data_IF_995972563620
#
_entry.id   IF_995972563620
#
_cell.length_a   1.000
_cell.length_b   1.000
_cell.length_c   1.000
_cell.angle_alpha   90.00
_cell.angle_beta   90.00
_cell.angle_gamma   90.00
#
_symmetry.space_group_name_H-M   'P 1'
#
loop_
_entity.id
_entity.type
_entity.pdbx_description
1 polymer ?
#
# COMPACT_ATOMS: atom_id res chain seq x y z
N UNK A 1 21.45 11.77 -11.55
CA UNK A 1 21.47 11.51 -10.30
C UNK A 1 20.20 11.67 -8.78
N UNK A 2 19.82 10.88 -8.65
CA UNK A 2 18.16 10.85 -7.97
C UNK A 2 18.30 12.02 -6.86
N UNK A 3 17.25 12.95 -6.64
CA UNK A 3 17.30 13.91 -5.65
C UNK A 3 16.84 13.13 -4.74
N UNK A 4 17.58 13.32 -3.37
CA UNK A 4 17.23 12.81 -1.74
C UNK A 4 16.01 13.18 -1.65
N UNK A 5 14.71 12.13 -1.63
CA UNK A 5 13.76 13.12 -0.84
C UNK A 5 14.01 13.60 0.33
N UNK A 6 13.21 14.89 0.81
CA UNK A 6 13.55 15.80 1.98
C UNK A 6 12.76 14.89 3.26
N UNK A 7 13.15 15.08 4.23
CA UNK A 7 13.21 14.69 5.70
C UNK A 7 11.30 14.35 6.04
N UNK A 8 10.90 15.52 5.69
CA UNK A 8 9.40 15.24 5.85
C UNK A 8 8.58 14.90 5.09
N UNK A 9 8.92 14.25 4.22
CA UNK A 9 8.02 13.55 3.13
C UNK A 9 8.41 11.51 3.45
N UNK A 10 9.27 11.48 4.68
CA UNK A 10 9.52 10.60 4.59
C UNK A 10 8.69 9.55 5.82
N UNK A 11 7.94 8.78 5.30
CA UNK A 11 7.24 8.24 6.30
C UNK A 11 8.68 7.00 7.51
N UNK A 12 7.87 6.64 8.81
CA UNK A 12 8.68 6.00 9.29
C UNK A 12 7.79 4.53 8.76
N UNK A 13 8.96 3.76 9.10
CA UNK A 13 8.41 1.97 8.99
C UNK A 13 8.15 1.64 10.24
N UNK A 14 6.89 1.86 10.84
CA UNK A 14 6.06 0.72 12.18
C UNK A 14 5.75 -0.26 11.58
N UNK A 15 6.46 -1.29 12.39
CA UNK A 15 6.15 -2.63 11.88
C UNK A 15 4.77 -3.16 12.77
N UNK A 16 3.40 -2.77 12.28
CA UNK A 16 1.88 -3.19 12.83
C UNK A 16 1.19 -3.88 12.32
N UNK A 17 0.62 -5.27 12.94
CA UNK A 17 0.23 -6.43 12.75
C UNK A 17 -1.00 -6.44 12.09
N UNK A 18 -1.82 -5.02 11.88
CA UNK A 18 -2.86 -5.30 11.13
C UNK A 18 -2.75 -5.21 9.80
N UNK A 19 -1.58 -4.94 9.34
CA UNK A 19 -1.66 -4.69 7.47
C UNK A 19 -1.17 -5.77 7.06
N UNK A 20 -0.97 -7.25 7.57
CA UNK A 20 -0.36 -8.26 7.08
C UNK A 20 -2.01 -9.16 6.66
N UNK A 21 -3.19 -8.85 7.31
CA UNK A 21 -4.59 -9.71 7.18
C UNK A 21 -4.73 -9.21 6.16
N UNK A 22 -4.90 -7.76 5.56
CA UNK A 22 -5.88 -6.97 4.43
C UNK A 22 -4.17 -7.62 3.33
N UNK A 23 -3.33 -7.04 3.35
CA UNK A 23 -2.04 -7.81 2.38
C UNK A 23 -2.19 -9.61 1.90
N UNK A 24 -2.60 -9.84 3.02
CA UNK A 24 -3.08 -11.71 2.71
C UNK A 24 -3.96 -12.07 2.11
N UNK A 25 -5.16 -11.20 2.32
CA UNK A 25 -6.12 -11.37 1.18
C UNK A 25 -6.24 -11.01 0.12
N UNK A 26 -5.63 -9.70 0.26
CA UNK A 26 -5.91 -9.36 -1.59
C UNK A 26 -5.10 -10.06 -2.28
N UNK A 27 -3.91 -11.33 -1.42
CA UNK A 27 -3.20 -11.60 -2.50
C UNK A 27 -3.88 -12.92 -2.67
N UNK A 28 -4.50 -13.30 -1.90
CA UNK A 28 -5.30 -14.68 -2.11
C UNK A 28 -6.64 -15.01 -3.26
N UNK A 29 -7.34 -13.72 -2.87
CA UNK A 29 -8.65 -13.33 -4.04
C UNK A 29 -7.27 -12.39 -5.17
N UNK A 30 -6.83 -12.35 -5.44
CA UNK A 30 -5.90 -11.55 -6.49
C UNK A 30 -6.65 -10.16 -6.69
N UNK A 31 -7.00 -9.07 -5.97
CA UNK A 31 -7.41 -8.40 -6.14
C UNK A 31 -6.28 -7.08 -6.70
N UNK A 32 -6.30 -6.42 -7.52
CA UNK A 32 -5.71 -5.63 -7.74
C UNK A 32 -5.45 -4.21 -6.78
N UNK A 33 -4.81 -3.07 -6.44
CA UNK A 33 -4.93 -2.36 -6.05
C UNK A 33 -4.09 -1.06 -6.17
N UNK A 34 -4.60 -0.01 -5.66
CA UNK A 34 -3.71 1.35 -6.12
C UNK A 34 -2.80 1.49 -5.17
N UNK A 35 -3.09 0.74 -3.91
CA UNK A 35 -2.17 0.88 -2.98
C UNK A 35 -0.70 0.17 -3.07
N UNK A 36 -1.13 -0.87 -3.89
CA UNK A 36 0.54 -1.74 -4.51
C UNK A 36 1.10 -1.37 -5.67
N UNK A 37 0.34 -0.80 -6.48
CA UNK A 37 0.72 -0.54 -7.86
C UNK A 37 1.26 0.86 -7.98
N UNK A 38 0.76 1.74 -7.30
CA UNK A 38 1.54 2.98 -7.22
C UNK A 38 2.57 2.87 -5.89
N UNK A 39 2.56 2.18 -5.24
CA UNK A 39 3.48 2.29 -4.04
C UNK A 39 3.42 3.21 -2.99
N UNK A 40 2.15 3.39 -3.03
CA UNK A 40 1.92 4.29 -1.87
C UNK A 40 2.30 3.98 -0.64
N UNK A 41 3.27 5.20 -0.17
CA UNK A 41 3.78 5.64 0.97
C UNK A 41 2.97 5.11 2.52
N UNK A 42 1.18 5.57 2.15
CA UNK A 42 0.31 5.44 3.01
C UNK A 42 0.04 4.05 3.34
N UNK A 43 0.08 2.59 2.73
CA UNK A 43 0.03 1.20 2.54
C UNK A 43 -0.22 0.65 3.76
N UNK A 44 0.94 1.08 4.94
CA UNK A 44 0.52 0.38 5.88
C UNK A 44 -0.21 0.77 7.14
N UNK A 45 -0.75 2.35 6.74
CA UNK A 45 -1.77 2.82 7.77
C UNK A 45 -3.09 2.35 7.25
N UNK A 46 -2.96 2.48 6.31
CA UNK A 46 -4.44 2.33 5.81
C UNK A 46 -5.08 0.68 5.39
N UNK A 47 -4.00 -0.06 5.59
CA UNK A 47 -3.84 -1.50 5.59
C UNK A 47 -4.56 -1.88 6.89
N UNK A 48 -3.36 -0.89 8.07
CA UNK A 48 -4.03 -1.36 9.65
C UNK A 48 -4.99 -0.90 10.09
N UNK A 49 -5.77 -0.19 9.45
CA UNK A 49 -7.58 0.38 9.35
C UNK A 49 -8.42 -0.14 8.54
N UNK A 50 -7.86 -1.56 7.75
CA UNK A 50 -9.09 -2.01 7.35
C UNK A 50 -8.89 -1.60 5.95
N UNK A 51 -9.03 -0.93 5.07
CA UNK A 51 -8.99 0.09 3.96
C UNK A 51 -8.03 -0.43 3.04
N UNK A 52 -8.83 -0.33 1.69
CA UNK A 52 -8.10 -0.49 0.63
C UNK A 52 -8.54 0.32 -0.82
N UNK A 53 -8.17 0.52 -1.40
CA UNK A 53 -8.70 1.10 -2.31
C UNK A 53 -8.21 0.78 -4.14
N UNK A 54 -9.30 -0.29 -4.67
CA UNK A 54 -9.09 -1.13 -5.16
C UNK A 54 -9.15 -0.84 -6.73
N UNK A 55 -8.56 -1.31 -8.27
CA UNK A 55 -8.84 -1.18 -9.48
C UNK A 55 -9.38 -2.33 -10.51
N UNK A 56 -10.63 -1.58 -10.46
CA UNK A 56 -11.92 -2.40 -10.67
C UNK A 56 -11.23 -3.67 -12.22
N UNK A 57 -11.02 -2.68 -13.08
CA UNK A 57 -10.57 -2.66 -14.60
C UNK A 57 -8.99 -3.70 -14.51
N UNK A 58 -8.27 -3.70 -13.60
CA UNK A 58 -7.60 -4.49 -13.45
C UNK A 58 -6.27 -3.12 -13.30
N UNK A 59 -5.02 -3.93 -13.28
CA UNK A 59 -3.97 -2.84 -13.19
C UNK A 59 -3.47 -1.99 -14.32
N UNK A 60 -3.61 -2.58 -15.28
CA UNK A 60 -3.02 -1.80 -17.16
C UNK A 60 -4.26 -1.00 -17.42
N UNK A 61 -3.76 0.46 -17.59
CA UNK A 61 -4.62 1.25 -18.04
C UNK A 61 -4.59 0.95 -19.62
#
# INVERSE_FOLDING_TARGET
>A
MEQRKPAWLKVKVQANQGKNEVEHLLQELALPTVCQEARCPNLMECYSRKTATFLLLGQNC
#
